data_IF_355602914140
#
_entry.id   IF_355602914140
#
_cell.length_a   1.000
_cell.length_b   1.000
_cell.length_c   1.000
_cell.angle_alpha   90.00
_cell.angle_beta   90.00
_cell.angle_gamma   90.00
#
_symmetry.space_group_name_H-M   'P 1'
#
loop_
_entity.id
_entity.type
_entity.pdbx_description
1 polymer ?
#
# COMPACT_ATOMS: atom_id res chain seq x y z
N UNK A 1 15.04 8.42 4.59
CA UNK A 1 14.36 8.81 4.09
C UNK A 1 13.65 7.93 3.37
N UNK A 2 12.43 7.93 3.37
CA UNK A 2 11.61 6.56 2.52
C UNK A 2 10.82 6.42 2.27
N UNK A 3 10.06 6.04 1.30
CA UNK A 3 9.02 5.72 0.28
C UNK A 3 8.50 4.43 0.62
N UNK A 4 7.23 3.78 1.45
CA UNK A 4 6.28 2.78 1.41
C UNK A 4 5.26 2.64 0.81
N UNK A 5 4.99 1.89 -0.63
CA UNK A 5 4.15 1.13 -0.87
C UNK A 5 3.36 0.00 -0.53
N UNK A 6 2.65 0.37 -0.38
CA UNK A 6 2.02 -1.67 -0.33
C UNK A 6 0.71 -1.40 -1.56
N UNK A 7 1.28 -2.99 -1.90
CA UNK A 7 0.18 -3.00 -3.30
C UNK A 7 -0.52 -4.17 -2.60
N UNK A 8 -1.99 -4.01 -2.52
CA UNK A 8 -2.57 -4.93 -2.62
C UNK A 8 -4.27 -4.78 -3.35
N UNK A 9 -5.69 -5.34 -2.55
CA UNK A 9 -6.41 -4.96 -3.49
C UNK A 9 -6.66 -3.98 -3.62
N UNK A 10 -6.04 -3.09 -2.90
CA UNK A 10 -5.71 -1.51 -2.89
C UNK A 10 -4.76 -1.14 -2.79
N UNK A 11 -4.06 0.02 -3.03
CA UNK A 11 -2.67 0.75 -3.16
C UNK A 11 -2.79 1.80 -1.63
N UNK A 12 -1.91 1.43 -1.18
CA UNK A 12 -1.89 2.29 -0.06
C UNK A 12 -0.40 2.89 0.27
N UNK A 13 0.10 4.06 0.78
CA UNK A 13 1.19 4.59 0.93
C UNK A 13 1.61 5.42 2.17
N UNK A 14 3.16 5.66 2.41
CA UNK A 14 3.51 6.32 3.52
C UNK A 14 5.06 6.83 2.99
N UNK A 15 5.02 7.73 3.28
CA UNK A 15 6.12 8.61 3.24
C UNK A 15 7.25 9.10 4.75
N UNK A 16 8.09 8.83 4.61
CA UNK A 16 8.98 9.15 6.10
C UNK A 16 9.94 10.40 5.24
N UNK A 17 10.03 11.19 5.97
CA UNK A 17 11.23 12.18 6.00
C UNK A 17 12.10 12.43 7.14
N UNK A 18 12.97 12.61 7.13
CA UNK A 18 13.95 13.20 8.65
C UNK A 18 13.71 12.31 9.61
N UNK A 19 13.28 10.79 9.59
CA UNK A 19 13.27 10.61 10.31
C UNK A 19 11.45 9.99 10.99
N UNK A 20 10.69 10.89 10.05
CA UNK A 20 9.31 11.02 10.75
C UNK A 20 7.92 10.87 10.06
N UNK A 21 7.37 10.12 10.37
CA UNK A 21 6.24 9.99 9.17
C UNK A 21 5.43 11.01 8.96
N UNK A 22 5.05 11.54 7.18
CA UNK A 22 4.58 12.40 6.81
C UNK A 22 3.08 12.25 7.02
N UNK A 23 2.64 13.32 7.70
CA UNK A 23 0.96 12.89 8.20
C UNK A 23 0.83 13.48 7.08
N UNK A 24 0.79 14.86 6.50
CA UNK A 24 -0.04 15.58 6.23
C UNK A 24 -1.22 16.12 7.25
N UNK A 25 -2.33 17.56 6.79
CA UNK A 25 -2.74 18.35 7.35
C UNK A 25 -4.24 17.22 7.90
N UNK A 26 -4.42 16.46 7.15
CA UNK A 26 -5.91 15.29 7.48
C UNK A 26 -5.16 13.84 7.74
N UNK A 27 -3.77 13.54 7.93
CA UNK A 27 -3.44 12.30 8.30
C UNK A 27 -3.79 11.34 7.20
N UNK A 28 -3.71 12.27 6.08
CA UNK A 28 -3.44 11.25 4.47
C UNK A 28 -1.80 11.81 3.53
N UNK A 29 -0.85 11.84 4.05
CA UNK A 29 0.52 11.92 3.70
C UNK A 29 0.86 10.67 2.92
N UNK A 30 1.16 10.69 2.23
CA UNK A 30 1.88 9.69 1.55
C UNK A 30 0.37 8.89 0.94
N UNK A 31 -0.42 9.28 0.76
CA UNK A 31 -1.73 8.16 -0.19
C UNK A 31 -1.34 8.70 -1.51
N UNK A 32 -1.05 7.09 -2.13
CA UNK A 32 -0.11 7.28 -3.67
C UNK A 32 -1.69 6.91 -4.57
N UNK A 33 -2.73 5.64 -3.86
CA UNK A 33 -3.53 5.24 -4.21
C UNK A 33 -4.36 5.96 -4.90
N UNK A 34 -4.69 7.64 -4.69
CA UNK A 34 -5.68 8.31 -4.99
C UNK A 34 -5.13 9.63 -5.72
N UNK A 35 -3.81 9.26 -6.27
CA UNK A 35 -2.95 9.81 -7.59
C UNK A 35 -3.85 9.84 -9.23
N UNK A 36 -4.51 11.00 -9.47
CA UNK A 36 -4.99 10.90 -10.90
C UNK A 36 -4.12 10.17 -11.61
N UNK A 37 -4.44 8.77 -12.20
CA UNK A 37 -3.72 8.02 -13.45
C UNK A 37 -4.20 8.19 -14.52
N UNK A 38 -5.49 8.13 -14.78
CA UNK A 38 -6.03 8.13 -16.04
C UNK A 38 -6.94 8.73 -16.28
N UNK A 39 -7.16 10.66 -16.24
CA UNK A 39 -8.40 11.16 -16.61
C UNK A 39 -9.88 10.86 -16.62
N UNK A 40 -9.83 9.96 -17.96
CA UNK A 40 -11.24 9.31 -18.03
C UNK A 40 -11.61 8.00 -17.79
N UNK A 41 -10.61 7.73 -16.82
CA UNK A 41 -10.46 5.97 -16.66
C UNK A 41 -11.61 5.68 -15.34
N UNK A 42 -11.27 4.34 -14.93
CA UNK A 42 -12.66 3.51 -14.60
C UNK A 42 -12.88 4.93 -12.97
N UNK A 43 -14.15 4.80 -11.97
CA UNK A 43 -14.63 4.98 -11.26
C UNK A 43 -13.94 3.70 -9.90
N UNK A 44 -12.96 4.91 -9.01
CA UNK A 44 -12.41 4.05 -7.93
C UNK A 44 -13.38 4.02 -7.15
N UNK A 45 -13.29 2.88 -5.85
CA UNK A 45 -13.68 3.00 -5.17
C UNK A 45 -13.96 4.19 -3.75
N UNK A 46 -12.78 5.19 -3.84
CA UNK A 46 -12.98 6.49 -3.64
C UNK A 46 -14.14 7.78 -3.97
N UNK A 47 -14.98 6.98 -5.07
CA UNK A 47 -15.63 7.85 -5.83
C UNK A 47 -14.98 8.63 -6.87
N UNK A 48 -13.72 8.90 -7.00
CA UNK A 48 -12.87 9.78 -8.07
C UNK A 48 -13.10 9.07 -9.50
N UNK A 49 -12.37 9.57 -10.54
CA UNK A 49 -12.33 9.21 -11.74
C UNK A 49 -10.93 8.69 -11.72
N UNK A 50 -10.30 7.72 -12.35
CA UNK A 50 -9.23 7.58 -12.73
C UNK A 50 -7.91 7.44 -11.70
N UNK A 51 -8.06 7.36 -10.50
CA UNK A 51 -6.82 6.85 -9.65
C UNK A 51 -6.00 5.88 -10.12
N UNK A 52 -4.86 5.99 -9.58
CA UNK A 52 -3.70 5.22 -9.46
C UNK A 52 -4.07 3.34 -9.09
N UNK A 53 -5.20 3.68 -8.04
CA UNK A 53 -6.03 2.33 -7.53
C UNK A 53 -6.08 1.09 -8.87
N UNK A 54 -7.20 2.23 -9.74
CA UNK A 54 -7.68 1.72 -10.97
C UNK A 54 -6.93 1.04 -11.99
N UNK A 55 -5.36 1.18 -12.11
CA UNK A 55 -4.50 1.00 -13.12
C UNK A 55 -3.44 -0.12 -12.54
N UNK A 56 -3.43 0.01 -11.08
CA UNK A 56 -2.11 -0.38 -10.37
C UNK A 56 -2.16 -1.34 -9.32
N UNK A 57 -3.24 -1.65 -8.99
CA UNK A 57 -3.68 -2.27 -7.48
C UNK A 57 -4.53 -3.53 -8.05
N UNK A 58 -4.68 -4.70 -6.97
CA UNK A 58 -5.19 -5.58 -6.70
C UNK A 58 -6.27 -5.97 -7.52
N UNK A 59 -7.06 -4.52 -7.35
CA UNK A 59 -8.33 -4.68 -8.17
C UNK A 59 -7.91 -4.47 -10.16
N UNK A 60 -7.07 -3.39 -9.69
CA UNK A 60 -7.01 -3.54 -11.56
C UNK A 60 -6.38 -4.89 -12.02
N UNK A 61 -5.89 -5.51 -11.15
CA UNK A 61 -5.45 -6.84 -12.13
C UNK A 61 -7.08 -7.84 -12.16
N UNK A 62 -7.48 -7.74 -11.48
CA UNK A 62 -8.40 -8.55 -11.11
C UNK A 62 -9.57 -8.21 -12.43
N UNK A 63 -10.08 -7.07 -12.65
CA UNK A 63 -10.81 -6.31 -13.25
C UNK A 63 -10.23 -6.45 -14.56
N UNK A 64 -9.04 -6.38 -15.04
CA UNK A 64 -8.40 -6.38 -16.64
C UNK A 64 -8.64 -8.27 -16.82
N UNK A 65 -8.44 -9.37 -15.81
CA UNK A 65 -8.69 -10.39 -15.84
C UNK A 65 -10.08 -10.99 -15.95
N UNK A 66 -11.14 -9.91 -15.95
CA UNK A 66 -12.75 -10.07 -15.91
C UNK A 66 -13.15 -10.34 -14.65
N UNK A 67 -12.14 -11.24 -13.25
CA UNK A 67 -12.77 -11.53 -12.37
C UNK A 67 -13.43 -10.79 -11.64
N UNK A 68 -13.44 -9.74 -11.59
CA UNK A 68 -14.11 -8.45 -11.34
C UNK A 68 -14.87 -6.99 -11.77
N UNK A 69 -16.42 -6.24 -12.28
CA UNK A 69 -16.78 -5.23 -12.83
C UNK A 69 -16.35 -3.98 -11.90
N UNK A 70 -16.92 -4.12 -10.98
CA UNK A 70 -16.90 -2.77 -9.77
C UNK A 70 -15.76 -2.49 -8.48
N UNK A 71 -15.13 -1.78 -7.83
CA UNK A 71 -14.91 -1.15 -7.43
C UNK A 71 -15.44 -1.96 -5.92
N UNK A 72 -14.87 -2.44 -4.55
CA UNK A 72 -15.98 -2.48 -3.55
C UNK A 72 -16.17 -1.14 -3.17
N UNK A 73 -17.43 -1.19 -2.69
CA UNK A 73 -18.38 -0.04 -1.90
C UNK A 73 -18.42 -0.09 -0.69
N UNK A 74 -18.36 -1.66 0.10
CA UNK A 74 -19.24 -2.39 0.97
C UNK A 74 -17.86 -3.15 1.79
N UNK A 75 -17.66 -3.41 3.06
CA UNK A 75 -16.36 -4.23 3.55
C UNK A 75 -16.67 -5.78 2.92
N UNK A 76 -18.39 -6.03 3.24
CA UNK A 76 -18.15 -7.73 2.43
C UNK A 76 -17.59 -7.81 1.02
N UNK A 77 -18.14 -7.08 0.59
CA UNK A 77 -17.06 -6.72 -1.19
C UNK A 77 -15.90 -6.49 -1.23
N UNK A 78 -15.40 -6.01 -0.49
CA UNK A 78 -13.88 -5.71 -0.02
C UNK A 78 -13.29 -7.35 0.57
N UNK A 79 -13.87 -8.26 1.33
CA UNK A 79 -13.20 -9.13 2.15
C UNK A 79 -13.22 -10.12 0.86
N UNK A 80 -14.62 -10.56 -0.31
CA UNK A 80 -14.86 -11.67 -0.81
C UNK A 80 -13.97 -11.37 -2.19
N UNK A 81 -13.61 -9.54 -2.82
CA UNK A 81 -12.56 -9.41 -3.39
C UNK A 81 -11.25 -10.13 -3.14
N UNK A 82 -11.10 -9.12 -1.87
CA UNK A 82 -9.05 -9.76 -1.41
C UNK A 82 -9.14 -11.25 -1.53
N UNK A 83 -10.41 -12.25 -0.84
CA UNK A 83 -9.80 -13.98 -1.09
C UNK A 83 -9.94 -13.70 -2.58
N UNK A 84 -10.94 -13.62 -3.23
CA UNK A 84 -10.67 -14.06 -4.81
C UNK A 84 -8.95 -13.61 -5.36
N UNK A 85 -8.68 -12.77 -4.83
CA UNK A 85 -7.62 -12.02 -5.39
C UNK A 85 -6.43 -13.06 -5.20
N UNK A 86 -6.45 -13.33 -3.28
CA UNK A 86 -5.61 -14.42 -3.36
C UNK A 86 -5.68 -15.60 -3.68
N UNK A 87 -6.38 -16.09 -4.06
CA UNK A 87 -6.96 -17.62 -4.85
C UNK A 87 -6.06 -17.37 -6.28
N UNK A 88 -6.30 -16.10 -6.80
CA UNK A 88 -5.77 -15.75 -8.19
C UNK A 88 -4.10 -15.76 -7.92
N UNK A 89 -3.25 -14.91 -6.72
CA UNK A 89 -2.26 -15.02 -6.91
C UNK A 89 -1.53 -16.30 -6.73
N UNK A 90 -2.70 -17.06 -6.06
CA UNK A 90 -1.78 -18.39 -5.57
C UNK A 90 -2.24 -19.90 -6.67
N UNK A 91 -2.99 -19.34 -8.12
CA UNK A 91 -2.88 -20.28 -8.91
C UNK A 91 -1.70 -20.60 -9.85
N UNK A 92 -1.55 -21.75 -9.61
CA UNK A 92 -0.90 -22.70 -10.71
C UNK A 92 -1.16 -23.27 -11.38
N UNK A 93 -1.62 -22.15 -12.32
CA UNK A 93 -2.72 -23.42 -13.58
C UNK A 93 -2.12 -22.53 -14.93
N UNK A 94 -3.13 -22.67 -15.96
CA UNK A 94 -3.28 -22.55 -17.08
C UNK A 94 -3.90 -20.81 -16.94
N UNK A 95 -4.13 -20.17 -16.07
CA UNK A 95 -4.32 -18.66 -16.36
C UNK A 95 -3.20 -18.15 -15.78
N UNK A 96 -1.85 -18.65 -14.95
CA UNK A 96 -0.86 -18.32 -14.69
C UNK A 96 -0.40 -17.45 -15.27
N UNK A 97 0.10 -17.29 -16.64
CA UNK A 97 0.64 -16.83 -17.31
C UNK A 97 -0.48 -15.13 -17.89
N UNK A 98 -1.28 -15.13 -17.63
CA UNK A 98 -2.47 -13.94 -17.30
C UNK A 98 -2.07 -13.26 -16.55
N UNK A 99 -2.49 -13.77 -15.38
CA UNK A 99 -1.80 -13.11 -14.11
C UNK A 99 -1.04 -12.30 -14.24
N UNK A 100 0.24 -13.09 -14.30
CA UNK A 100 1.50 -13.02 -14.07
C UNK A 100 1.18 -11.78 -15.77
N UNK A 101 0.87 -11.64 -16.63
CA UNK A 101 1.29 -10.27 -17.55
C UNK A 101 0.28 -9.25 -17.03
N UNK A 102 -1.05 -9.33 -16.53
CA UNK A 102 -1.39 -8.38 -15.30
C UNK A 102 -1.15 -7.56 -14.65
N UNK A 103 -0.07 -8.36 -13.82
CA UNK A 103 0.86 -8.19 -12.70
C UNK A 103 2.17 -7.19 -13.26
N UNK A 104 2.27 -7.37 -14.19
CA UNK A 104 3.48 -6.79 -14.65
C UNK A 104 3.22 -5.08 -15.31
N UNK A 105 2.03 -5.23 -16.29
CA UNK A 105 1.57 -4.45 -16.67
C UNK A 105 0.59 -3.59 -15.61
N UNK A 106 0.10 -3.78 -14.41
CA UNK A 106 0.12 -3.25 -13.24
C UNK A 106 1.25 -2.38 -12.35
N UNK A 107 2.31 -3.42 -12.44
CA UNK A 107 3.74 -3.09 -11.66
C UNK A 107 4.47 -1.67 -12.92
N UNK A 108 4.57 -1.74 -14.24
CA UNK A 108 4.84 -0.92 -15.13
C UNK A 108 3.83 0.60 -14.99
N UNK A 109 2.38 0.38 -14.59
CA UNK A 109 1.80 1.06 -14.18
C UNK A 109 2.06 2.22 -12.95
N UNK A 110 2.10 1.51 -11.87
CA UNK A 110 2.82 1.94 -10.81
C UNK A 110 4.15 2.92 -10.80
N UNK A 111 5.16 2.25 -11.43
CA UNK A 111 5.92 3.09 -11.24
C UNK A 111 6.16 4.18 -12.30
N UNK A 112 5.37 4.69 -13.72
CA UNK A 112 5.20 5.54 -14.42
C UNK A 112 4.63 6.48 -13.52
N UNK A 113 3.30 6.14 -12.62
CA UNK A 113 2.48 7.01 -11.99
C UNK A 113 2.88 7.35 -10.72
N UNK A 114 3.99 6.83 -9.73
CA UNK A 114 4.84 7.25 -8.86
C UNK A 114 6.23 7.81 -9.40
N UNK A 115 6.85 7.65 -10.58
CA UNK A 115 7.84 8.26 -10.69
C UNK A 115 8.52 10.13 -10.14
N UNK A 116 7.27 10.74 -10.51
CA UNK A 116 7.09 12.30 -10.62
C UNK A 116 7.43 12.65 -9.26
N UNK A 117 6.62 11.68 -8.10
CA UNK A 117 6.39 11.69 -6.64
C UNK A 117 7.91 11.12 -6.31
N UNK A 118 7.93 10.25 -6.57
CA UNK A 118 9.60 9.76 -5.74
C UNK A 118 10.77 10.74 -6.27
N UNK A 119 10.53 11.51 -7.49
CA UNK A 119 11.75 12.16 -7.80
C UNK A 119 11.37 13.46 -7.19
N UNK A 120 10.01 13.73 -6.67
CA UNK A 120 9.87 14.85 -6.00
C UNK A 120 10.44 14.77 -4.61
N UNK A 121 10.20 13.62 -3.72
CA UNK A 121 10.74 13.37 -2.48
C UNK A 121 12.20 12.97 -1.92
N UNK A 122 12.66 12.43 -3.24
CA UNK A 122 14.24 12.11 -3.28
C UNK A 122 14.14 10.90 -2.71
N UNK A 123 13.53 10.16 -2.25
CA UNK A 123 13.93 8.92 -0.87
C UNK A 123 15.47 7.80 -1.51
N UNK A 124 15.61 7.82 0.09
CA UNK A 124 16.83 6.67 0.32
C UNK A 124 16.46 5.65 -0.39
N UNK A 125 15.13 5.10 -0.43
CA UNK A 125 14.84 3.89 -0.75
C UNK A 125 13.20 4.04 -0.56
N UNK A 126 12.94 3.50 -1.87
CA UNK A 126 11.48 2.62 -2.06
C UNK A 126 11.00 1.62 -1.65
N UNK A 127 10.41 1.17 -0.54
CA UNK A 127 9.91 0.21 -0.14
C UNK A 127 8.50 -0.19 -0.53
N UNK A 128 8.75 -1.62 -1.23
CA UNK A 128 7.42 -2.09 -2.11
C UNK A 128 6.76 -3.26 -1.45
N UNK A 129 5.55 -3.44 -1.05
CA UNK A 129 5.12 -4.80 0.58
C UNK A 129 3.76 -4.81 -0.21
N UNK A 130 3.04 -5.66 0.51
CA UNK A 130 1.73 -6.40 -0.15
C UNK A 130 1.60 -7.14 -0.80
N UNK A 131 0.39 -8.48 -1.18
CA UNK A 131 0.43 -9.46 -1.83
C UNK A 131 0.62 -9.25 -3.11
N UNK A 132 0.88 -8.33 -4.04
CA UNK A 132 1.29 -7.90 -5.19
C UNK A 132 2.87 -7.33 -5.36
N UNK A 133 2.94 -6.80 -4.27
CA UNK A 133 4.52 -5.94 -3.71
C UNK A 133 5.51 -7.09 -4.25
N UNK A 134 5.13 -8.60 -3.18
CA UNK A 134 6.02 -9.53 -3.36
C UNK A 134 6.05 -10.42 -4.51
N UNK A 135 4.74 -10.43 -4.90
CA UNK A 135 5.00 -10.93 -6.29
C UNK A 135 6.06 -10.93 -7.38
N UNK A 136 6.82 -11.42 -7.65
CA UNK A 136 7.93 -11.08 -8.88
C UNK A 136 7.78 -10.18 -10.12
N UNK A 137 6.04 -10.73 -10.73
CA UNK A 137 5.97 -10.62 -11.71
C UNK A 137 5.27 -8.57 -12.04
N UNK A 138 5.30 -8.76 -10.55
CA UNK A 138 4.40 -7.22 -10.58
C UNK A 138 6.03 -6.36 -9.88
N UNK A 139 6.26 -7.03 -9.08
CA UNK A 139 8.11 -6.10 -8.56
C UNK A 139 8.86 -5.98 -9.42
N UNK A 140 9.29 -7.10 -10.37
CA UNK A 140 10.26 -6.51 -10.40
C UNK A 140 9.54 -5.99 -12.08
N UNK A 141 8.98 -5.53 -12.19
CA UNK A 141 7.97 -4.75 -13.93
C UNK A 141 7.98 -3.05 -13.28
N UNK A 142 7.85 -2.99 -11.68
CA UNK A 142 7.73 -1.85 -11.31
C UNK A 142 9.60 -1.38 -10.95
N UNK A 143 10.51 -1.61 -10.85
CA UNK A 143 11.91 -1.82 -10.28
C UNK A 143 12.01 -1.43 -12.35
N UNK A 144 12.03 -2.37 -12.76
CA UNK A 144 12.60 -2.05 -14.11
C UNK A 144 12.48 -0.85 -14.72
N UNK A 145 11.08 -0.51 -14.85
CA UNK A 145 10.73 0.32 -15.13
C UNK A 145 11.05 1.49 -14.52
N UNK A 146 11.01 1.71 -12.87
CA UNK A 146 11.79 2.89 -12.62
C UNK A 146 13.22 3.12 -13.02
N UNK A 147 14.07 2.33 -12.87
CA UNK A 147 15.09 2.32 -13.28
C UNK A 147 15.34 2.68 -14.99
N UNK A 148 14.45 1.98 -15.81
CA UNK A 148 14.43 2.94 -17.36
C UNK A 148 14.07 3.74 -17.43
N UNK A 149 13.26 5.23 -16.29
CA UNK A 149 13.16 6.24 -16.73
C UNK A 149 13.88 6.90 -15.45
N UNK A 150 15.28 6.51 -14.95
CA UNK A 150 16.27 7.46 -14.47
C UNK A 150 16.56 6.99 -13.14
N UNK A 151 15.27 6.97 -12.43
CA UNK A 151 15.20 6.48 -10.93
C UNK A 151 16.76 5.23 -10.25
N UNK A 152 17.53 5.66 -9.67
CA UNK A 152 18.45 4.90 -9.24
C UNK A 152 17.63 3.77 -8.11
N UNK A 153 18.63 2.77 -8.43
CA UNK A 153 17.47 1.40 -7.90
C UNK A 153 17.87 0.97 -6.52
N UNK A 154 17.87 2.48 -5.41
CA UNK A 154 17.75 1.98 -4.48
C UNK A 154 16.49 1.25 -3.52
N UNK A 155 15.66 0.58 -4.20
CA UNK A 155 14.16 -0.30 -4.24
C UNK A 155 14.43 -1.48 -3.60
N UNK A 156 14.25 -1.14 -1.91
CA UNK A 156 14.36 -2.50 -1.29
C UNK A 156 12.89 -3.30 -1.58
N UNK A 157 13.32 -4.74 -1.74
CA UNK A 157 11.83 -5.21 -1.61
C UNK A 157 11.62 -5.82 -0.38
N UNK A 158 10.55 -5.52 0.28
CA UNK A 158 10.28 -6.64 1.72
C UNK A 158 10.34 -7.65 1.55
N UNK A 159 11.44 -8.02 2.15
CA UNK A 159 11.68 -9.48 2.50
C UNK A 159 10.50 -10.80 3.10
N UNK A 160 10.07 -12.22 2.90
CA UNK A 160 9.36 -12.37 3.20
C UNK A 160 9.21 -12.63 4.76
N UNK A 161 10.14 -11.97 5.38
CA UNK A 161 10.34 -13.01 6.65
C UNK A 161 9.87 -12.75 7.96
N UNK A 162 9.07 -12.04 7.59
CA UNK A 162 8.02 -11.18 8.39
C UNK A 162 6.68 -10.54 7.86
N UNK A 163 5.95 -10.99 7.99
CA UNK A 163 4.24 -10.64 7.38
C UNK A 163 3.71 -9.93 8.74
N UNK A 164 3.71 -8.84 8.56
CA UNK A 164 3.67 -7.69 9.58
C UNK A 164 2.08 -7.61 9.33
N UNK A 165 1.24 -8.14 9.71
CA UNK A 165 -0.70 -8.04 9.81
C UNK A 165 -0.83 -6.45 9.69
N UNK A 166 -1.77 -6.11 9.26
CA UNK A 166 -2.55 -5.44 9.45
C UNK A 166 -3.26 -4.83 11.36
N UNK A 167 -3.31 -5.75 11.84
CA UNK A 167 -3.44 -5.86 13.64
C UNK A 167 -2.02 -5.31 13.94
N UNK A 168 -0.66 -5.74 13.37
CA UNK A 168 0.23 -5.60 14.14
C UNK A 168 0.77 -4.64 13.71
N UNK A 169 0.52 -3.58 12.62
CA UNK A 169 0.98 -2.70 12.00
C UNK A 169 0.26 -1.39 12.60
N UNK A 170 -1.22 -1.70 13.27
CA UNK A 170 -2.13 -0.94 14.14
C UNK A 170 -1.21 -0.74 15.47
N UNK A 171 -0.94 -2.16 16.02
CA UNK A 171 -0.48 -1.62 17.25
C UNK A 171 1.16 -1.21 17.32
N UNK A 172 1.75 -1.03 16.41
CA UNK A 172 3.20 -0.57 16.19
C UNK A 172 3.06 0.95 15.64
N UNK A 173 1.75 1.35 15.34
CA UNK A 173 1.44 2.91 14.97
C UNK A 173 1.08 3.28 16.44
N UNK A 174 0.28 2.57 17.15
CA UNK A 174 -0.34 2.85 18.30
C UNK A 174 1.25 3.23 19.29
N UNK A 175 2.20 2.25 19.25
CA UNK A 175 2.93 2.10 20.09
C UNK A 175 4.14 3.45 19.94
N UNK A 176 4.13 3.77 18.55
CA UNK A 176 4.95 5.00 18.05
C UNK A 176 4.22 6.39 18.49
N UNK A 177 2.97 6.25 18.49
CA UNK A 177 2.44 7.33 18.53
C UNK A 177 2.46 7.69 20.16
N UNK A 178 1.85 6.89 21.08
CA UNK A 178 1.27 7.01 21.82
C UNK A 178 2.44 6.46 23.42
N UNK A 179 3.39 5.60 22.97
CA UNK A 179 4.38 4.86 23.97
C UNK A 179 5.97 6.02 24.02
N UNK A 180 6.50 5.53 22.29
CA UNK A 180 7.67 6.56 22.12
C UNK A 180 7.46 7.56 21.37
N UNK A 181 6.47 8.47 21.22
CA UNK A 181 6.10 9.43 20.99
C UNK A 181 6.89 10.68 22.13
N UNK A 182 7.96 11.69 21.66
CA UNK A 182 8.39 13.06 22.92
C UNK A 182 7.44 13.44 23.20
N UNK A 183 6.41 13.15 22.72
CA UNK A 183 4.86 14.29 23.62
C UNK A 183 4.01 13.48 24.34
N UNK A 184 4.67 11.88 24.74
CA UNK A 184 3.92 11.07 25.39
C UNK A 184 4.53 11.15 27.38
N UNK A 185 3.42 11.56 27.74
CA UNK A 185 3.54 12.01 29.32
C UNK A 185 3.42 10.55 29.99
N UNK A 186 4.10 9.75 30.55
CA UNK A 186 3.97 9.01 31.57
C UNK A 186 2.90 9.27 32.65
N UNK A 187 3.25 10.39 33.28
CA UNK A 187 2.44 10.61 34.24
C UNK A 187 1.29 10.61 34.51
N UNK A 188 0.35 11.06 33.20
CA UNK A 188 -0.78 10.78 32.73
C UNK A 188 -1.45 9.40 32.77
N UNK A 189 -0.88 8.12 33.12
CA UNK A 189 -1.01 6.88 33.08
C UNK A 189 -1.52 6.55 34.27
N UNK A 190 -0.69 6.98 35.33
CA UNK A 190 -0.44 6.32 36.52
C UNK A 190 -1.56 7.20 37.59
N UNK A 191 -2.54 7.75 37.05
CA UNK A 191 -3.52 8.77 38.20
C UNK A 191 -5.14 7.96 37.96
N UNK A 192 -5.39 7.38 36.37
CA UNK A 192 -6.65 6.47 35.91
C UNK A 192 -6.64 5.37 36.96
N UNK A 193 -5.76 4.48 36.77
CA UNK A 193 -6.21 3.29 37.30
C UNK A 193 -5.68 2.98 38.79
N UNK A 194 -5.28 3.88 39.22
CA UNK A 194 -5.56 4.02 40.75
C UNK A 194 -6.82 3.85 41.48
N UNK A 195 -8.09 4.67 41.09
CA UNK A 195 -9.09 4.75 41.49
C UNK A 195 -10.30 4.03 41.49
N UNK A 196 -10.02 2.78 40.32
CA UNK A 196 -10.71 1.77 40.45
C UNK A 196 -10.56 0.29 41.05
N UNK A 197 -8.88 0.43 41.43
CA UNK A 197 -8.49 -0.83 42.18
C UNK A 197 -8.77 -1.53 43.64
N UNK A 198 -9.34 0.45 44.61
CA UNK A 198 -9.14 0.55 45.44
C UNK A 198 -11.01 0.45 46.00
N UNK A 199 -11.85 0.05 45.37
CA UNK A 199 -13.63 0.08 45.14
C UNK A 199 -13.92 -1.86 45.28
N UNK A 200 -13.17 -2.30 45.19
CA UNK A 200 -13.85 -4.04 45.14
C UNK A 200 -12.87 -4.63 46.06
#
# INVERSE_FOLDING_TARGET
DMVLIRSALGLGGAVITSGQLLRGSQNFGGDMGHLLAVPDGPVCSCGKIGCLNTVASGWAVMHKLGATRRSYETVNQFRTQNAQLRLLLDADNAEADAVARAMNEAGVALAKHTMTTLQALNPEAVCLTGPLGRHDAYSLAFRDALTTMGLDSRIILASETEIITPAMASVYLALSDMVYSPQFNFSQISNSDRVEAASR
#
